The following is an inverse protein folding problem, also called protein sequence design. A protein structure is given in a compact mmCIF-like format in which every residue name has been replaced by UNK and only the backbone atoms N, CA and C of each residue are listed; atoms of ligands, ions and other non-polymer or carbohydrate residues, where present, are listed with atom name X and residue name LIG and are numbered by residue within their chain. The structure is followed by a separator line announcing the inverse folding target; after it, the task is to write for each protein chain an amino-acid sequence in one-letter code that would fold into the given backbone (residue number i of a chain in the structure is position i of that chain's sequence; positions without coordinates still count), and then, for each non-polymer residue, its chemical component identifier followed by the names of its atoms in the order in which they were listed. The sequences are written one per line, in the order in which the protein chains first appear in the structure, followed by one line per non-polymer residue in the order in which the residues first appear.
data_IF_757933416580
#
_entry.id   IF_757933416580
#
_cell.length_a   1.000
_cell.length_b   1.000
_cell.length_c   1.000
_cell.angle_alpha   90.00
_cell.angle_beta   90.00
_cell.angle_gamma   90.00
#
_symmetry.space_group_name_H-M   'P 1'
#
loop_
_entity.id
_entity.type
_entity.pdbx_description
1 polymer ?
#
# COMPACT_ATOMS: atom_id res chain seq x y z
N UNK A 1 42.30 -6.48 18.96
CA UNK A 1 41.56 -5.35 19.56
C UNK A 1 40.77 -4.70 18.71
N UNK A 2 39.71 -5.07 18.22
CA UNK A 2 38.22 -4.85 17.36
C UNK A 2 37.42 -4.17 18.43
N UNK A 3 37.24 -2.20 18.09
CA UNK A 3 37.10 -1.37 18.82
C UNK A 3 35.02 -1.35 18.47
N UNK A 4 34.26 -1.77 19.59
CA UNK A 4 33.02 -1.79 19.15
C UNK A 4 32.41 -0.44 18.72
N UNK A 5 31.74 -1.04 17.69
CA UNK A 5 31.48 0.22 16.94
C UNK A 5 29.64 0.40 17.65
N UNK A 6 29.23 0.99 18.22
CA UNK A 6 27.49 1.10 18.34
C UNK A 6 27.22 1.52 17.58
N UNK A 7 25.77 1.04 16.91
CA UNK A 7 24.58 1.80 15.77
C UNK A 7 24.08 3.02 16.25
N UNK A 8 24.90 3.99 15.86
CA UNK A 8 24.16 5.34 16.10
C UNK A 8 22.32 5.08 15.68
N UNK A 9 21.89 5.16 16.65
CA UNK A 9 20.58 5.12 16.92
C UNK A 9 19.70 6.73 16.80
N UNK A 10 20.39 7.64 16.33
CA UNK A 10 19.69 9.33 16.34
C UNK A 10 20.01 9.72 14.84
N UNK A 11 19.85 8.56 13.93
CA UNK A 11 20.11 8.93 12.49
C UNK A 11 17.83 9.32 11.85
N UNK A 12 17.52 8.34 12.85
CA UNK A 12 16.24 7.64 12.26
C UNK A 12 14.91 8.96 12.45
N UNK A 13 14.89 9.75 12.74
CA UNK A 13 13.73 10.87 12.80
C UNK A 13 13.62 12.04 13.82
N UNK A 14 14.35 13.22 13.60
CA UNK A 14 14.49 14.17 14.36
C UNK A 14 14.70 14.70 15.22
N UNK A 15 15.89 15.61 15.26
CA UNK A 15 16.62 16.36 16.12
C UNK A 15 16.13 17.91 15.24
N UNK A 16 15.98 18.88 15.91
CA UNK A 16 16.05 19.93 16.52
C UNK A 16 16.90 20.55 15.15
N UNK A 17 16.66 20.94 13.88
CA UNK A 17 17.41 21.88 13.27
C UNK A 17 17.34 23.07 13.85
N UNK A 18 18.36 23.99 14.65
CA UNK A 18 18.68 25.31 15.12
C UNK A 18 18.40 26.21 13.43
N UNK A 19 17.79 27.11 12.86
CA UNK A 19 17.66 27.88 11.93
C UNK A 19 18.78 28.50 11.95
N UNK A 20 19.65 28.57 11.14
CA UNK A 20 20.94 29.46 10.53
C UNK A 20 20.54 30.06 9.56
N UNK A 21 19.89 31.06 9.67
CA UNK A 21 19.63 32.27 8.34
C UNK A 21 20.90 32.05 7.48
N UNK A 22 20.99 31.56 6.43
CA UNK A 22 22.06 31.96 5.38
C UNK A 22 21.58 32.48 4.46
N UNK A 23 22.20 33.71 4.30
CA UNK A 23 22.30 34.84 2.93
C UNK A 23 22.52 33.98 2.00
N UNK A 24 21.37 34.05 0.94
CA UNK A 24 21.31 33.77 -0.25
C UNK A 24 22.00 34.68 -1.41
N UNK A 25 23.49 34.66 -1.55
CA UNK A 25 24.01 35.18 -2.42
C UNK A 25 23.69 34.11 -3.83
N UNK A 26 23.17 34.95 -4.77
CA UNK A 26 22.95 34.30 -5.90
C UNK A 26 24.37 34.50 -6.58
N UNK A 27 24.56 33.03 -7.31
CA UNK A 27 25.89 32.57 -8.19
C UNK A 27 25.52 33.37 -9.50
N UNK A 28 26.59 34.18 -9.97
CA UNK A 28 27.20 34.75 -11.10
C UNK A 28 26.92 33.63 -12.58
N UNK A 29 26.31 33.87 -13.20
CA UNK A 29 25.80 32.94 -14.42
C UNK A 29 27.20 33.09 -14.66
N UNK A 30 27.33 31.30 -14.79
CA UNK A 30 28.52 30.32 -15.40
C UNK A 30 28.27 30.69 -16.91
N UNK A 31 28.99 31.03 -17.03
CA UNK A 31 29.48 30.98 -18.95
C UNK A 31 28.86 29.58 -19.54
N UNK A 32 28.79 29.10 -20.19
CA UNK A 32 27.49 28.03 -21.26
C UNK A 32 28.79 27.40 -21.84
N UNK A 33 29.84 27.62 -22.26
CA UNK A 33 30.34 27.12 -23.02
C UNK A 33 31.39 25.78 -22.74
N UNK A 34 31.31 25.28 -22.10
CA UNK A 34 31.70 23.87 -21.76
C UNK A 34 31.57 23.23 -20.65
N UNK A 35 30.29 22.56 -20.61
CA UNK A 35 29.53 21.89 -19.54
C UNK A 35 29.95 20.58 -20.01
N UNK A 36 30.46 19.70 -19.37
CA UNK A 36 30.78 18.52 -20.54
C UNK A 36 29.34 17.82 -20.01
N UNK A 37 28.94 16.39 -20.75
CA UNK A 37 27.93 15.82 -20.86
C UNK A 37 27.60 15.07 -19.01
N UNK A 38 28.82 14.57 -18.76
CA UNK A 38 28.91 14.10 -17.31
C UNK A 38 28.68 15.07 -16.71
N UNK A 39 29.50 16.33 -16.56
CA UNK A 39 28.63 16.84 -15.47
C UNK A 39 27.52 17.76 -15.86
N UNK A 40 26.80 17.73 -16.85
CA UNK A 40 25.12 17.88 -16.40
C UNK A 40 24.66 16.62 -16.05
N UNK A 41 24.84 15.89 -16.49
CA UNK A 41 24.41 14.38 -16.05
C UNK A 41 24.63 14.40 -14.20
N UNK A 42 25.77 14.48 -13.54
CA UNK A 42 25.95 14.62 -12.40
C UNK A 42 25.03 16.04 -11.73
N UNK A 43 25.05 16.81 -12.21
CA UNK A 43 24.28 18.14 -11.67
C UNK A 43 22.58 17.37 -11.63
N UNK A 44 22.71 16.90 -12.46
CA UNK A 44 21.05 16.39 -12.86
C UNK A 44 20.97 15.09 -11.57
N UNK A 45 21.50 14.54 -11.61
CA UNK A 45 21.49 13.17 -10.26
C UNK A 45 21.47 14.06 -9.20
N UNK A 46 22.68 15.28 -8.78
CA UNK A 46 22.47 16.23 -7.56
C UNK A 46 21.28 17.16 -7.09
N UNK A 47 20.45 17.37 -8.21
CA UNK A 47 19.50 18.21 -7.94
C UNK A 47 18.36 16.71 -7.94
N UNK A 48 17.95 15.64 -8.11
CA UNK A 48 16.87 14.85 -7.71
C UNK A 48 17.29 14.11 -7.16
N UNK A 49 18.33 14.12 -6.75
CA UNK A 49 18.02 13.37 -5.01
C UNK A 49 17.55 13.74 -3.68
N UNK A 50 16.61 12.67 -3.53
CA UNK A 50 16.20 12.67 -2.27
C UNK A 50 17.03 12.50 -1.09
N UNK A 51 17.57 13.66 -0.29
CA UNK A 51 18.53 13.73 0.84
C UNK A 51 17.91 14.00 1.62
N UNK A 52 16.42 14.29 1.72
CA UNK A 52 15.73 14.82 3.00
C UNK A 52 14.69 13.34 3.53
N UNK A 53 14.53 11.61 3.17
CA UNK A 53 14.01 10.91 3.60
C UNK A 53 15.15 9.57 3.45
N UNK A 54 14.97 8.74 3.79
CA UNK A 54 15.69 7.61 3.92
C UNK A 54 15.37 6.49 2.25
N UNK A 55 16.08 6.19 1.35
CA UNK A 55 15.72 5.68 0.03
C UNK A 55 16.59 4.44 0.29
N UNK A 56 17.35 3.99 1.21
CA UNK A 56 17.25 2.13 1.37
C UNK A 56 16.98 1.80 2.61
N UNK A 57 16.89 0.79 2.90
CA UNK A 57 16.88 0.17 4.15
C UNK A 57 18.35 -0.39 4.44
N UNK A 58 18.43 -1.02 5.99
CA UNK A 58 19.70 -1.55 6.06
C UNK A 58 19.75 -2.88 5.32
N UNK A 59 18.82 -3.79 5.22
CA UNK A 59 18.99 -4.97 4.52
C UNK A 59 19.15 -4.16 2.43
N UNK A 60 19.68 -3.07 2.02
CA UNK A 60 19.43 -2.45 1.48
C UNK A 60 18.18 -3.22 -0.08
N UNK A 61 17.10 -3.02 0.13
CA UNK A 61 16.34 -2.60 0.01
C UNK A 61 15.71 -1.38 -0.51
N UNK A 62 15.54 -0.92 -1.65
CA UNK A 62 14.83 0.27 -2.10
C UNK A 62 13.82 0.89 -1.50
N UNK A 63 13.80 2.13 -0.93
CA UNK A 63 12.26 2.71 -0.19
C UNK A 63 11.91 3.42 -1.56
N UNK A 64 10.81 3.49 -2.48
CA UNK A 64 10.27 4.34 -3.08
C UNK A 64 9.91 5.47 -2.71
N UNK A 65 10.27 6.20 -3.42
CA UNK A 65 9.66 8.62 -3.19
C UNK A 65 9.38 8.88 -4.56
N UNK A 66 8.76 9.41 -4.66
CA UNK A 66 8.19 10.20 -5.88
C UNK A 66 10.11 10.87 -5.89
N UNK A 67 10.53 11.00 -7.55
CA UNK A 67 11.98 11.56 -7.25
C UNK A 67 12.64 10.48 -7.28
N UNK A 68 12.61 9.15 -6.92
CA UNK A 68 13.79 8.47 -6.64
C UNK A 68 13.17 7.14 -8.11
N UNK A 69 12.89 8.04 -8.64
CA UNK A 69 12.53 6.15 -10.26
C UNK A 69 12.40 7.26 -11.24
N UNK A 70 12.44 6.77 -12.47
CA UNK A 70 11.99 7.29 -13.57
C UNK A 70 10.85 6.75 -14.35
N UNK A 71 9.82 6.89 -14.57
CA UNK A 71 8.70 6.57 -14.60
C UNK A 71 8.74 5.97 -16.47
N UNK A 72 9.32 7.34 -17.38
CA UNK A 72 9.20 6.66 -18.66
C UNK A 72 10.46 5.15 -19.10
N UNK A 73 11.70 5.16 -17.98
CA UNK A 73 12.24 4.19 -18.22
C UNK A 73 11.56 2.78 -17.76
N UNK A 74 10.93 2.93 -16.47
CA UNK A 74 10.38 1.73 -16.00
C UNK A 74 9.33 0.97 -16.57
N UNK A 75 8.63 1.97 -17.33
CA UNK A 75 7.34 1.53 -18.40
C UNK A 75 7.87 0.99 -19.81
N UNK A 76 8.62 1.45 -20.12
CA UNK A 76 9.30 0.64 -21.65
C UNK A 76 10.27 -0.34 -21.19
N UNK A 77 10.66 -0.82 -19.97
CA UNK A 77 11.37 -2.09 -19.29
C UNK A 77 10.39 -2.70 -18.74
N UNK A 78 8.81 -2.48 -18.38
CA UNK A 78 7.95 -3.36 -17.56
C UNK A 78 7.02 -3.94 -19.29
N UNK A 79 6.33 -2.66 -20.18
CA UNK A 79 5.79 -3.48 -21.36
C UNK A 79 6.52 -4.52 -21.99
N UNK A 80 7.98 -4.53 -22.11
CA UNK A 80 8.18 -5.61 -22.73
C UNK A 80 8.22 -7.01 -22.01
N UNK A 81 7.90 -7.28 -20.73
CA UNK A 81 7.66 -8.45 -19.86
C UNK A 81 6.44 -9.08 -20.24
N UNK A 82 5.14 -8.57 -20.69
CA UNK A 82 3.67 -8.31 -20.98
C UNK A 82 3.08 -9.32 -19.30
N UNK A 83 3.60 -8.78 -18.55
CA UNK A 83 3.54 -9.05 -17.16
C UNK A 83 1.74 -8.77 -16.66
N UNK A 84 1.29 -9.54 -15.72
CA UNK A 84 -0.78 -9.23 -15.10
C UNK A 84 -0.67 -9.03 -14.02
N UNK A 85 -0.72 -7.92 -13.74
CA UNK A 85 -0.84 -8.05 -12.00
C UNK A 85 -2.12 -8.56 -11.72
N UNK A 86 -2.28 -8.65 -10.74
CA UNK A 86 -3.69 -8.90 -9.67
C UNK A 86 -4.20 -7.70 -8.90
N UNK A 87 -4.91 -7.11 -8.49
CA UNK A 87 -5.45 -6.26 -7.49
C UNK A 87 -6.74 -7.03 -7.27
N UNK A 88 -6.57 -7.56 -5.33
CA UNK A 88 -7.92 -7.94 -4.77
C UNK A 88 -8.14 -6.96 -3.40
N UNK A 89 -9.55 -6.98 -3.72
CA UNK A 89 -10.09 -5.98 -2.67
C UNK A 89 -11.48 -6.55 -1.84
N UNK A 90 -11.65 -6.15 -0.88
CA UNK A 90 -13.42 -6.95 -0.28
C UNK A 90 -14.01 -5.65 0.37
N UNK A 91 -15.04 -6.01 -0.36
CA UNK A 91 -16.81 -5.37 -0.52
C UNK A 91 -17.71 -6.08 0.39
N UNK A 92 -17.41 -6.47 1.84
CA UNK A 92 -17.92 -7.20 2.51
C UNK A 92 -18.78 -6.98 3.59
N UNK A 93 -19.83 -7.57 4.28
CA UNK A 93 -20.30 -7.18 5.56
C UNK A 93 -20.78 -5.44 5.63
N UNK A 94 -20.63 -4.04 4.69
CA UNK A 94 -21.04 -2.86 4.30
C UNK A 94 -21.62 -3.04 3.01
N UNK A 95 -22.19 -2.61 3.16
CA UNK A 95 -23.06 -1.99 1.33
C UNK A 95 -22.74 -0.84 0.92
N UNK A 96 -21.98 0.14 2.35
CA UNK A 96 -21.43 1.11 1.68
C UNK A 96 -20.27 1.39 0.47
N UNK A 97 -19.57 0.23 1.07
CA UNK A 97 -18.33 -0.49 0.46
C UNK A 97 -18.58 -0.48 -1.06
N UNK A 98 -19.59 -0.94 -1.37
CA UNK A 98 -19.80 -1.16 -2.93
C UNK A 98 -20.60 0.03 -3.39
N UNK A 99 -21.38 0.71 -2.96
CA UNK A 99 -21.97 1.92 -3.08
C UNK A 99 -20.43 3.11 -3.30
N UNK A 100 -19.35 2.51 -2.39
CA UNK A 100 -18.24 3.76 -2.71
C UNK A 100 -17.54 3.26 -4.14
N UNK A 101 -17.36 1.82 -3.92
CA UNK A 101 -16.40 1.28 -5.35
C UNK A 101 -17.29 1.83 -6.29
N UNK A 102 -18.49 1.56 -6.16
CA UNK A 102 -19.20 2.14 -7.99
C UNK A 102 -19.09 3.31 -8.06
N UNK A 103 -18.62 4.43 -7.19
CA UNK A 103 -18.97 5.99 -7.13
C UNK A 103 -17.92 6.56 -8.19
N UNK A 104 -18.18 7.23 -9.35
CA UNK A 104 -17.09 8.36 -9.76
C UNK A 104 -15.71 8.96 -8.77
N UNK A 105 -16.10 8.61 -7.95
CA UNK A 105 -14.97 9.19 -6.88
C UNK A 105 -14.50 7.86 -6.28
N UNK A 106 -15.13 6.68 -6.64
CA UNK A 106 -14.97 5.39 -5.76
C UNK A 106 -13.20 4.72 -5.98
N UNK A 107 -13.15 3.52 -5.72
CA UNK A 107 -11.58 3.20 -5.80
C UNK A 107 -11.41 2.66 -7.02
N UNK A 108 -12.66 1.95 -7.52
CA UNK A 108 -12.54 1.34 -9.10
C UNK A 108 -12.53 2.39 -10.13
N UNK A 109 -13.13 4.08 -9.87
CA UNK A 109 -13.33 4.88 -10.86
C UNK A 109 -11.46 4.91 -10.84
N UNK A 110 -10.96 5.19 -9.20
CA UNK A 110 -9.80 6.30 -9.65
C UNK A 110 -8.75 5.29 -9.85
N UNK A 111 -8.74 3.95 -9.49
CA UNK A 111 -7.65 2.61 -9.65
C UNK A 111 -7.84 2.53 -10.91
N UNK A 112 -8.77 2.20 -11.93
CA UNK A 112 -8.91 2.31 -13.53
C UNK A 112 -8.08 3.47 -13.93
N UNK A 113 -7.94 4.74 -13.50
CA UNK A 113 -7.25 5.97 -13.89
C UNK A 113 -5.75 5.86 -13.70
N UNK A 114 -5.41 5.44 -12.58
CA UNK A 114 -3.92 5.58 -11.87
C UNK A 114 -3.54 4.23 -11.46
N UNK A 115 -3.98 3.40 -11.23
CA UNK A 115 -3.41 1.82 -10.91
C UNK A 115 -2.51 1.57 -12.10
N UNK A 116 -1.45 0.71 -12.80
CA UNK A 116 -0.41 0.24 -13.41
C UNK A 116 -1.06 0.65 -14.41
N UNK A 117 -1.90 1.74 -15.11
CA UNK A 117 -2.09 2.30 -16.64
C UNK A 117 -1.27 2.38 -17.62
N UNK A 118 -1.34 1.67 -18.39
CA UNK A 118 -1.09 0.92 -20.07
C UNK A 118 -0.61 -0.39 -19.34
N UNK A 119 -0.87 -0.63 -18.09
CA UNK A 119 -0.61 -2.05 -18.18
C UNK A 119 -1.59 -3.16 -17.69
N UNK A 120 -1.71 -4.36 -18.14
CA UNK A 120 -2.31 -5.17 -17.88
C UNK A 120 -2.75 -5.45 -16.13
N UNK A 121 -4.09 -5.39 -15.81
CA UNK A 121 -4.63 -5.26 -14.61
C UNK A 121 -5.78 -6.08 -14.08
N UNK A 122 -5.53 -7.15 -13.55
CA UNK A 122 -6.69 -8.43 -13.01
C UNK A 122 -7.10 -7.76 -11.76
N UNK A 123 -8.43 -6.69 -11.56
CA UNK A 123 -9.11 -6.72 -10.40
C UNK A 123 -10.12 -7.52 -9.79
N UNK A 124 -9.89 -8.01 -8.66
CA UNK A 124 -10.84 -9.27 -8.14
C UNK A 124 -11.33 -8.64 -6.95
N UNK A 125 -12.41 -8.54 -7.12
CA UNK A 125 -13.10 -7.78 -5.65
C UNK A 125 -14.22 -9.50 -5.45
N UNK A 126 -13.92 -9.42 -4.09
CA UNK A 126 -14.90 -10.16 -3.16
C UNK A 126 -16.17 -9.30 -2.49
N UNK A 127 -17.40 -9.83 -2.80
CA UNK A 127 -18.37 -9.52 -2.25
C UNK A 127 -19.61 -9.96 -2.38
N UNK A 128 -20.78 -9.54 -1.48
CA UNK A 128 -21.71 -10.11 -0.75
C UNK A 128 -22.91 -9.71 -1.11
N UNK A 129 -22.66 -8.96 -2.19
CA UNK A 129 -23.44 -8.10 -2.86
C UNK A 129 -23.15 -7.77 -4.27
N UNK A 130 -22.94 -9.16 -5.27
CA UNK A 130 -22.23 -8.87 -6.86
C UNK A 130 -23.66 -8.82 -7.64
N UNK A 131 -24.81 -8.71 -7.63
CA UNK A 131 -25.99 -8.36 -8.08
C UNK A 131 -26.03 -6.85 -8.58
N UNK A 132 -25.18 -6.38 -7.55
CA UNK A 132 -25.41 -5.12 -7.41
C UNK A 132 -23.94 -4.05 -8.55
N UNK A 133 -23.22 -4.79 -8.47
CA UNK A 133 -21.86 -4.95 -9.02
C UNK A 133 -22.28 -4.82 -10.93
N UNK A 134 -23.07 -3.72 -11.64
CA UNK A 134 -23.46 -3.47 -13.23
C UNK A 134 -22.18 -2.79 -13.52
N UNK A 135 -22.31 -3.20 -14.50
CA UNK A 135 -21.00 -2.62 -15.72
C UNK A 135 -20.12 -1.34 -15.41
N UNK A 136 -19.41 -1.63 -15.03
CA UNK A 136 -18.14 -0.79 -15.05
C UNK A 136 -17.39 -0.61 -16.13
N UNK A 137 -17.23 0.88 -16.77
CA UNK A 137 -16.50 1.03 -17.32
C UNK A 137 -15.25 0.83 -17.24
N UNK A 138 -14.00 -0.56 -17.31
CA UNK A 138 -12.61 -0.55 -17.56
C UNK A 138 -12.29 -0.02 -19.12
N UNK A 139 -10.74 0.28 -18.87
CA UNK A 139 -9.91 0.47 -19.16
C UNK A 139 -10.04 -0.97 -20.42
N UNK A 140 -8.97 -0.65 -21.31
CA UNK A 140 -9.21 -1.82 -22.34
C UNK A 140 -8.51 -2.93 -22.03
N UNK A 141 -7.30 -2.55 -21.21
CA UNK A 141 -6.19 -3.52 -20.96
C UNK A 141 -6.88 -4.04 -19.90
N UNK A 142 -7.26 -3.63 -18.74
CA UNK A 142 -8.28 -3.97 -17.16
C UNK A 142 -9.38 -4.90 -17.25
N UNK A 143 -9.78 -5.84 -16.25
CA UNK A 143 -10.46 -6.46 -16.59
C UNK A 143 -10.54 -6.80 -14.85
N UNK A 144 -12.65 -6.78 -14.95
CA UNK A 144 -12.93 -6.95 -13.13
C UNK A 144 -13.56 -8.43 -13.05
N UNK A 145 -12.86 -9.17 -11.77
CA UNK A 145 -13.54 -10.39 -11.56
C UNK A 145 -14.14 -9.91 -10.17
N UNK A 146 -15.88 -10.14 -10.68
CA UNK A 146 -16.38 -10.26 -9.37
C UNK A 146 -16.35 -11.73 -8.69
N UNK A 147 -16.06 -11.72 -7.69
CA UNK A 147 -15.84 -13.36 -6.43
C UNK A 147 -17.49 -13.29 -5.72
N UNK A 148 -18.34 -13.74 -5.91
CA UNK A 148 -19.27 -14.15 -4.62
C UNK A 148 -18.66 -14.58 -3.58
N UNK A 149 -19.11 -13.67 -2.36
CA UNK A 149 -18.51 -14.41 -1.12
C UNK A 149 -20.01 -14.99 -0.11
N UNK A 150 -20.83 -15.79 -0.54
CA UNK A 150 -21.93 -16.24 -0.04
C UNK A 150 -21.99 -17.70 0.51
N UNK A 151 -22.19 -17.76 1.86
CA UNK A 151 -23.08 -18.83 2.93
C UNK A 151 -21.46 -19.56 3.48
N UNK A 152 -19.77 -19.11 3.44
CA UNK A 152 -19.16 -19.16 4.10
C UNK A 152 -19.18 -18.77 5.62
N UNK A 153 -18.78 -19.41 6.52
CA UNK A 153 -18.16 -18.93 7.89
C UNK A 153 -17.44 -18.09 8.09
N UNK A 154 -16.23 -18.17 7.15
CA UNK A 154 -15.14 -17.22 6.76
C UNK A 154 -15.62 -15.61 6.71
N UNK A 155 -16.32 -15.66 6.16
CA UNK A 155 -17.08 -14.21 5.39
C UNK A 155 -17.80 -13.10 6.65
N UNK A 156 -18.05 -14.16 7.93
CA UNK A 156 -18.55 -13.38 8.54
C UNK A 156 -18.12 -12.37 9.65
N UNK A 157 -16.54 -13.11 9.52
CA UNK A 157 -15.38 -11.85 10.16
C UNK A 157 -13.99 -11.88 9.24
N UNK A 158 -14.66 -10.96 7.72
CA UNK A 158 -13.36 -10.65 7.04
C UNK A 158 -12.23 -10.10 6.98
N UNK A 159 -12.05 -9.48 8.60
CA UNK A 159 -10.85 -9.01 8.82
C UNK A 159 -9.56 -10.41 9.83
N UNK A 160 -10.39 -11.10 9.66
CA UNK A 160 -9.54 -12.06 10.44
C UNK A 160 -9.23 -13.38 9.45
N UNK A 161 -10.41 -13.46 8.54
CA UNK A 161 -9.86 -14.24 7.57
C UNK A 161 -9.02 -14.09 6.03
N UNK A 162 -9.15 -12.47 6.08
CA UNK A 162 -8.36 -12.48 4.43
C UNK A 162 -7.37 -13.01 4.39
N UNK A 163 -6.41 -13.23 5.41
CA UNK A 163 -5.32 -13.93 5.04
C UNK A 163 -5.82 -15.27 4.34
N UNK A 164 -6.24 -16.01 4.74
CA UNK A 164 -6.67 -17.32 4.69
C UNK A 164 -7.23 -17.83 3.15
N UNK A 165 -8.40 -16.75 3.01
CA UNK A 165 -9.27 -16.70 1.88
C UNK A 165 -8.58 -16.16 0.66
N UNK A 166 -7.26 -15.43 0.56
CA UNK A 166 -6.37 -14.88 -0.13
C UNK A 166 -5.45 -16.00 -0.53
N UNK A 167 -4.64 -16.48 0.08
CA UNK A 167 -4.17 -18.30 0.33
C UNK A 167 -4.92 -18.87 -0.04
N UNK A 168 -5.84 -19.68 0.19
CA UNK A 168 -6.60 -20.27 -1.33
C UNK A 168 -6.66 -19.88 -2.20
N UNK A 169 -7.38 -18.73 -2.45
CA UNK A 169 -7.24 -18.03 -4.09
C UNK A 169 -6.44 -17.93 -4.61
N UNK A 170 -4.77 -17.86 -4.27
CA UNK A 170 -3.72 -17.84 -4.78
C UNK A 170 -3.40 -19.62 -5.07
N UNK A 171 -3.54 -20.44 -4.40
CA UNK A 171 -3.45 -21.70 -4.62
C UNK A 171 -4.26 -22.70 -5.80
N UNK A 172 -5.18 -21.85 -5.58
CA UNK A 172 -6.74 -22.41 -6.51
C UNK A 172 -6.45 -21.76 -8.24
N UNK A 173 -6.51 -20.31 -7.99
CA UNK A 173 -6.70 -19.69 -9.38
C UNK A 173 -5.40 -18.86 -9.82
N UNK A 174 -5.43 -18.33 -8.66
CA UNK A 174 -4.51 -16.21 -9.28
C UNK A 174 -2.67 -16.82 -9.41
N UNK A 175 -2.40 -18.05 -8.75
CA UNK A 175 -0.94 -18.08 -9.63
C UNK A 175 -0.99 -18.57 -10.46
N UNK A 176 -2.19 -19.43 -11.40
CA UNK A 176 -2.51 -19.20 -13.23
C UNK A 176 -2.67 -18.17 -13.95
N UNK A 177 -3.21 -17.01 -13.18
CA UNK A 177 -3.72 -15.86 -14.50
C UNK A 177 -2.92 -14.53 -14.17
N UNK A 178 -2.19 -14.23 -12.96
CA UNK A 178 -1.04 -13.46 -12.66
C UNK A 178 0.08 -13.53 -12.15
N UNK A 179 0.81 -12.94 -12.90
CA UNK A 179 2.86 -12.83 -12.12
C UNK A 179 3.03 -12.20 -10.54
N UNK A 180 1.96 -10.73 -10.32
CA UNK A 180 1.83 -9.86 -9.33
C UNK A 180 0.92 -9.69 -8.78
N UNK A 181 0.83 -10.07 -7.27
CA UNK A 181 -0.68 -9.95 -6.82
C UNK A 181 -0.73 -8.69 -5.80
N UNK A 182 -1.39 -7.77 -5.49
CA UNK A 182 -1.57 -6.53 -4.56
C UNK A 182 -2.90 -6.94 -3.93
N UNK A 183 -2.62 -6.89 -2.72
CA UNK A 183 -3.82 -6.46 -1.48
C UNK A 183 -4.06 -5.03 -1.52
N UNK A 184 -4.90 -4.47 -1.62
CA UNK A 184 -5.69 -2.92 -1.34
C UNK A 184 -6.76 -2.98 -1.03
N UNK A 185 -6.73 -1.82 0.61
CA UNK A 185 -8.43 -1.74 0.98
C UNK A 185 -9.25 -0.94 0.28
N UNK A 186 -10.13 -1.62 0.16
CA UNK A 186 -11.41 -0.71 -0.75
C UNK A 186 -11.84 0.68 -0.36
N UNK A 187 -11.80 1.05 1.18
CA UNK A 187 -11.86 2.15 1.47
C UNK A 187 -10.77 3.11 1.21
N UNK A 188 -10.36 3.31 0.15
CA UNK A 188 -8.97 4.20 -0.38
C UNK A 188 -9.59 4.83 -1.67
N UNK A 189 -8.90 5.77 -1.61
CA UNK A 189 -8.97 6.43 -3.20
C UNK A 189 -7.73 6.97 -3.78
N UNK A 190 -7.15 6.79 -5.04
CA UNK A 190 -6.13 7.07 -5.82
C UNK A 190 -6.09 8.09 -6.30
N UNK A 191 -5.23 9.38 -5.98
CA UNK A 191 -4.95 10.57 -6.15
C UNK A 191 -3.86 10.70 -7.34
N UNK A 192 -2.89 10.02 -7.34
CA UNK A 192 -1.93 10.00 -8.17
C UNK A 192 -1.73 8.78 -8.91
N UNK A 193 -0.80 8.48 -9.21
CA UNK A 193 -0.46 7.72 -10.60
C UNK A 193 0.67 6.46 -9.33
N UNK A 194 0.38 5.18 -9.98
CA UNK A 194 0.90 4.00 -8.85
C UNK A 194 1.29 3.41 -10.03
N UNK A 195 2.43 2.97 -10.48
CA UNK A 195 3.21 2.68 -11.90
C UNK A 195 3.69 1.13 -11.48
N UNK A 196 4.42 0.86 -12.16
CA UNK A 196 5.44 -0.97 -12.06
C UNK A 196 6.70 -0.23 -11.37
N UNK A 197 6.54 0.71 -10.72
CA UNK A 197 8.03 1.63 -9.56
C UNK A 197 7.91 0.66 -8.41
N UNK A 198 6.31 -0.02 -8.18
CA UNK A 198 5.78 -0.76 -7.28
C UNK A 198 5.81 -2.43 -7.62
N UNK A 199 6.20 -2.83 -8.98
CA UNK A 199 6.97 -4.40 -8.79
C UNK A 199 8.06 -5.17 -8.34
N UNK A 200 7.97 -5.43 -7.26
CA UNK A 200 9.06 -6.59 -6.95
C UNK A 200 9.11 -7.88 -6.39
N UNK A 201 9.69 -8.96 -5.85
CA UNK A 201 9.30 -9.94 -4.93
C UNK A 201 8.37 -9.60 -3.98
N UNK A 202 8.46 -8.66 -2.96
CA UNK A 202 7.83 -8.91 -1.57
C UNK A 202 8.28 -7.32 -1.42
N UNK A 203 6.63 -6.65 -1.47
CA UNK A 203 6.44 -5.51 -1.57
C UNK A 203 5.51 -4.93 -0.22
N UNK A 204 6.15 -3.84 0.72
CA UNK A 204 5.18 -3.48 2.03
C UNK A 204 5.39 -2.08 1.63
N UNK A 205 4.40 -1.53 2.26
CA UNK A 205 3.72 -0.03 2.34
C UNK A 205 4.19 0.31 3.84
N UNK A 206 5.13 1.63 4.23
CA UNK A 206 5.36 2.36 5.35
C UNK A 206 4.39 2.69 5.69
N UNK A 207 4.02 2.55 6.85
CA UNK A 207 2.76 3.25 7.52
C UNK A 207 2.53 4.96 7.64
N UNK A 208 1.94 5.04 7.37
CA UNK A 208 1.76 7.19 7.58
C UNK A 208 2.12 7.69 9.18
N UNK A 209 1.91 6.79 10.33
CA UNK A 209 2.43 6.66 11.51
C UNK A 209 3.75 7.11 11.67
N UNK A 210 4.79 6.31 10.73
CA UNK A 210 6.04 6.13 11.07
C UNK A 210 7.01 7.43 11.19
N UNK A 211 6.35 8.31 10.09
CA UNK A 211 6.66 9.68 9.72
C UNK A 211 6.43 10.80 10.49
N UNK A 212 5.50 10.65 11.51
CA UNK A 212 5.33 11.33 12.55
C UNK A 212 6.54 11.34 14.08
N UNK A 213 6.74 12.36 14.29
CA UNK A 213 7.40 12.24 15.59
C UNK A 213 6.41 12.43 16.86
N UNK A 214 7.00 11.16 18.20
CA UNK A 214 5.79 11.43 18.67
C UNK A 214 4.35 10.36 18.88
N UNK A 215 3.83 9.87 18.21
CA UNK A 215 3.35 8.91 18.13
C UNK A 215 3.51 7.92 18.42
N UNK A 216 2.85 6.76 19.60
CA UNK A 216 3.32 5.61 20.13
C UNK A 216 2.72 4.91 18.87
N UNK A 217 3.12 3.48 18.38
CA UNK A 217 3.28 2.43 18.19
C UNK A 217 1.97 1.54 18.43
N UNK A 218 0.45 2.10 18.02
CA UNK A 218 -0.69 1.50 18.83
C UNK A 218 -0.93 -0.01 17.98
N UNK A 219 -0.37 0.18 17.19
CA UNK A 219 -0.43 -1.77 16.34
C UNK A 219 0.50 -2.44 16.71
N UNK A 220 1.60 -2.57 17.48
CA UNK A 220 2.61 -3.43 18.51
C UNK A 220 1.96 -4.24 19.10
N UNK A 221 1.57 -5.83 19.21
CA UNK A 221 1.16 -6.68 19.98
C UNK A 221 1.65 -6.65 21.35
N UNK A 222 1.24 -6.58 22.41
CA UNK A 222 2.05 -6.33 23.75
C UNK A 222 1.59 -7.63 24.24
N UNK A 223 1.04 -8.88 23.80
CA UNK A 223 0.78 -10.32 24.57
C UNK A 223 2.33 -10.90 23.87
N UNK A 224 3.06 -11.45 24.74
CA UNK A 224 4.01 -11.86 24.52
C UNK A 224 4.26 -13.40 23.87
N UNK A 225 2.94 -13.93 24.42
CA UNK A 225 2.06 -15.53 23.61
C UNK A 225 1.86 -15.17 22.22
N UNK A 226 1.26 -14.07 21.86
CA UNK A 226 0.98 -13.67 19.98
C UNK A 226 1.73 -14.63 19.72
N UNK A 227 1.48 -15.25 18.17
CA UNK A 227 2.52 -15.29 17.03
C UNK A 227 2.69 -14.10 16.46
N UNK A 228 2.00 -12.83 16.72
CA UNK A 228 2.22 -11.63 16.27
C UNK A 228 3.04 -10.45 17.00
N UNK A 229 3.89 -11.04 18.15
CA UNK A 229 4.38 -10.59 19.39
C UNK A 229 5.69 -10.09 18.63
N UNK A 230 6.25 -9.12 18.57
CA UNK A 230 7.72 -8.23 18.31
C UNK A 230 7.89 -7.78 19.26
N UNK A 231 9.36 -8.42 20.06
CA UNK A 231 10.05 -7.76 21.02
C UNK A 231 10.37 -6.52 21.19
N UNK A 232 10.16 -6.42 22.09
CA UNK A 232 10.61 -4.88 22.12
C UNK A 232 12.17 -4.68 22.25
N UNK A 233 12.29 -3.47 20.85
CA UNK A 233 13.57 -2.91 20.38
C UNK A 233 13.98 -3.53 19.18
N UNK A 234 13.30 -4.60 18.60
CA UNK A 234 13.10 -5.65 17.37
C UNK A 234 12.11 -5.09 16.53
N UNK A 235 12.12 -4.13 16.47
CA UNK A 235 11.25 -3.06 14.72
C UNK A 235 12.07 -2.36 13.57
N UNK A 236 11.92 -2.75 12.42
CA UNK A 236 12.61 -1.51 11.59
C UNK A 236 11.95 -0.59 11.19
N UNK A 237 10.30 -0.95 10.39
CA UNK A 237 9.51 -0.17 10.07
C UNK A 237 7.99 -0.73 10.60
N UNK A 238 6.84 -0.19 10.27
CA UNK A 238 5.62 -0.41 10.56
C UNK A 238 4.73 -0.14 8.99
N UNK A 239 4.71 -1.13 8.78
CA UNK A 239 3.70 -1.40 7.37
C UNK A 239 2.26 -1.53 7.71
N UNK A 240 1.50 -1.06 6.58
CA UNK A 240 0.26 -0.53 6.49
C UNK A 240 -0.12 -2.19 6.26
N UNK A 241 -1.39 -2.89 6.45
CA UNK A 241 -1.40 -3.80 5.97
C UNK A 241 -3.01 -3.55 4.38
N UNK A 242 -3.22 -2.27 4.29
CA UNK A 242 -4.05 -1.57 3.30
C UNK A 242 -3.29 -1.55 1.91
N UNK A 243 -2.05 -1.89 2.06
CA UNK A 243 -1.34 -1.88 0.80
C UNK A 243 -0.27 -2.71 0.73
N UNK A 244 -0.25 -3.77 0.13
CA UNK A 244 0.98 -4.47 0.49
C UNK A 244 0.96 -5.41 -0.90
N UNK A 245 1.93 -6.18 -1.40
CA UNK A 245 1.96 -7.29 -2.28
C UNK A 245 3.09 -7.91 -3.00
N UNK A 246 3.01 -8.61 -3.93
CA UNK A 246 4.76 -8.85 -4.59
C UNK A 246 4.47 -10.22 -5.78
N UNK A 247 5.50 -10.53 -6.46
CA UNK A 247 4.99 -12.04 -6.80
C UNK A 247 4.15 -12.68 -6.13
N UNK A 248 3.23 -13.36 -7.01
CA UNK A 248 2.55 -14.54 -6.67
C UNK A 248 2.88 -15.27 -5.13
N UNK A 249 4.29 -15.87 -5.69
CA UNK A 249 4.54 -16.81 -4.35
C UNK A 249 5.17 -16.07 -3.14
N UNK A 250 5.63 -14.88 -3.32
CA UNK A 250 5.42 -14.60 -1.79
C UNK A 250 4.74 -13.96 -1.44
N UNK A 251 3.60 -13.22 -2.20
CA UNK A 251 2.39 -13.19 -1.30
C UNK A 251 1.73 -14.51 -0.80
N UNK A 252 1.79 -15.67 -1.36
CA UNK A 252 1.02 -16.94 -1.21
C UNK A 252 1.66 -17.42 0.09
N UNK A 253 3.60 -17.41 0.37
CA UNK A 253 4.18 -17.64 1.46
C UNK A 253 3.09 -16.42 2.73
N UNK A 254 3.43 -15.55 2.84
CA UNK A 254 2.77 -14.28 3.59
C UNK A 254 1.65 -14.35 3.73
N UNK A 255 0.51 -14.94 2.82
CA UNK A 255 -0.84 -14.68 3.38
C UNK A 255 -0.94 -16.20 4.11
N UNK A 256 0.02 -17.14 3.64
CA UNK A 256 -0.38 -18.57 4.54
C UNK A 256 0.32 -18.72 5.80
N UNK A 257 1.11 -17.88 6.31
CA UNK A 257 2.01 -17.98 7.51
C UNK A 257 1.51 -16.85 8.46
N UNK A 258 0.65 -15.64 7.20
CA UNK A 258 -0.35 -14.96 8.54
C UNK A 258 -1.45 -15.94 8.78
N UNK A 259 -2.16 -16.49 8.09
CA UNK A 259 -3.73 -17.18 8.76
C UNK A 259 -3.05 -18.39 9.89
N UNK A 260 -1.53 -18.87 9.41
CA UNK A 260 -1.78 -20.07 10.45
C UNK A 260 -1.46 -19.16 11.52
N UNK A 261 -0.62 -17.88 12.28
CA UNK A 261 -0.42 -17.16 13.37
C UNK A 261 -1.83 -16.89 13.41
N UNK A 262 -2.68 -16.50 12.81
CA UNK A 262 -4.62 -16.02 13.43
C UNK A 262 -4.90 -16.94 14.45
N UNK A 263 -4.94 -18.33 13.34
CA UNK A 263 -5.22 -19.63 13.59
C UNK A 263 -4.89 -19.80 15.22
N UNK A 264 -3.51 -19.92 15.00
CA UNK A 264 -2.81 -20.14 16.62
C UNK A 264 -3.25 -19.27 17.89
N UNK A 265 -3.05 -18.10 17.20
CA UNK A 265 -3.82 -16.76 18.78
C UNK A 265 -4.87 -16.94 18.71
N UNK A 266 -6.28 -17.70 18.04
CA UNK A 266 -7.42 -17.95 18.12
C UNK A 266 -7.91 -19.12 19.01
N UNK A 267 -6.30 -20.28 18.49
CA UNK A 267 -6.69 -21.75 19.51
C UNK A 267 -6.67 -21.02 21.05
N UNK A 268 -5.17 -20.01 21.44
CA UNK A 268 -4.90 -19.71 22.30
C UNK A 268 -5.69 -18.59 23.30
N UNK A 269 -7.12 -18.14 22.58
CA UNK A 269 -7.66 -16.86 23.38
C UNK A 269 -7.37 -16.00 22.99
N UNK A 270 -6.45 -15.68 21.93
CA UNK A 270 -5.99 -14.39 22.10
C UNK A 270 -6.00 -13.60 20.97
N UNK A 271 -7.11 -12.56 21.43
CA UNK A 271 -7.92 -11.46 20.37
C UNK A 271 -7.87 -9.87 20.55
N UNK A 272 -7.35 -9.24 19.32
CA UNK A 272 -7.49 -7.54 20.05
C UNK A 272 -7.76 -6.78 18.64
N UNK A 273 -7.36 -5.90 18.27
CA UNK A 273 -8.08 -5.41 17.09
C UNK A 273 -6.54 -4.76 16.16
N UNK A 274 -6.79 -5.10 14.91
CA UNK A 274 -5.78 -5.07 14.15
C UNK A 274 -5.23 -6.26 13.53
N UNK A 275 -5.53 -7.64 14.43
CA UNK A 275 -4.73 -8.62 14.34
C UNK A 275 -3.96 -9.01 12.77
N UNK A 276 -4.75 -8.61 11.48
CA UNK A 276 -3.99 -9.10 10.15
C UNK A 276 -2.67 -8.33 9.66
N UNK A 277 -2.75 -6.84 10.42
CA UNK A 277 -1.76 -5.91 10.12
C UNK A 277 -0.48 -6.25 11.17
N UNK A 278 -0.70 -6.99 12.82
CA UNK A 278 0.15 -7.51 13.50
C UNK A 278 1.07 -8.59 12.61
N UNK A 279 0.03 -9.86 12.74
CA UNK A 279 0.84 -10.81 11.58
C UNK A 279 1.54 -10.35 10.34
N UNK A 280 1.42 -9.45 9.39
CA UNK A 280 1.85 -8.78 8.62
C UNK A 280 3.61 -8.35 9.02
N UNK A 281 3.24 -7.34 9.91
CA UNK A 281 4.47 -7.33 10.49
C UNK A 281 5.38 -7.98 10.91
N UNK A 282 4.45 -8.65 11.65
CA UNK A 282 5.79 -10.00 12.53
C UNK A 282 6.01 -10.83 11.12
N UNK A 283 5.24 -11.30 10.49
CA UNK A 283 5.87 -11.89 9.18
C UNK A 283 7.23 -11.34 8.28
N UNK A 284 6.97 -9.57 8.36
CA UNK A 284 7.70 -9.09 7.19
C UNK A 284 9.45 -8.88 7.98
N UNK A 285 9.10 -8.46 9.55
CA UNK A 285 10.19 -8.71 10.60
C UNK A 285 11.19 -9.81 10.31
N UNK A 286 10.71 -11.00 9.91
CA UNK A 286 11.66 -12.27 9.76
C UNK A 286 11.96 -12.24 8.00
N UNK A 287 10.98 -12.13 7.29
CA UNK A 287 11.09 -12.07 6.13
C UNK A 287 10.92 -10.43 5.20
N UNK A 288 12.64 -10.06 5.20
CA UNK A 288 12.00 -8.81 4.80
C UNK A 288 11.70 -8.35 3.66
N UNK A 289 11.06 -7.34 3.02
CA UNK A 289 10.41 -7.01 1.45
C UNK A 289 11.37 -6.55 1.12
N UNK A 290 11.75 -7.36 -0.15
CA UNK A 290 12.71 -6.73 -1.29
C UNK A 290 12.25 -5.34 -1.74
N UNK A 291 11.00 -4.49 -1.60
CA UNK A 291 10.81 -3.08 -2.05
C UNK A 291 10.07 -2.83 -1.09
N UNK A 292 10.65 -1.63 -0.39
CA UNK A 292 9.61 -0.42 0.39
C UNK A 292 8.73 0.53 -0.81
N UNK A 293 7.66 0.61 -0.26
CA UNK A 293 6.81 1.63 -0.91
C UNK A 293 6.71 2.87 0.43
N UNK A 294 7.19 3.92 0.13
CA UNK A 294 6.90 4.92 1.16
C UNK A 294 5.50 6.12 1.43
N UNK A 295 5.43 6.10 2.81
CA UNK A 295 3.86 6.60 3.49
C UNK A 295 3.30 7.38 2.33
N UNK A 296 3.88 8.15 0.73
CA UNK A 296 3.28 8.82 -0.02
C UNK A 296 1.87 7.68 -0.91
N UNK A 297 2.42 6.00 -0.85
CA UNK A 297 1.71 5.65 -1.36
C UNK A 297 0.59 5.13 -0.74
N UNK A 298 0.49 5.10 0.94
CA UNK A 298 -1.01 4.88 1.82
C UNK A 298 -0.82 6.42 2.88
N UNK A 299 -1.25 7.53 2.48
CA UNK A 299 -1.36 8.70 2.94
C UNK A 299 -2.42 9.23 3.78
N UNK A 300 -2.66 9.08 5.03
CA UNK A 300 -3.35 9.22 6.33
C UNK A 300 -3.60 11.09 5.91
N UNK A 301 -4.91 11.61 5.15
CA UNK A 301 -4.93 13.11 4.72
C UNK A 301 -5.01 14.22 6.00
N UNK A 302 -4.96 13.37 7.13
CA UNK A 302 -5.70 14.11 8.25
C UNK A 302 -3.86 14.46 9.07
N UNK A 303 -2.91 14.08 8.40
CA UNK A 303 -1.50 14.09 8.95
C UNK A 303 -0.76 15.09 8.05
N UNK A 304 0.47 15.91 8.52
CA UNK A 304 1.24 16.69 7.54
C UNK A 304 2.37 16.40 7.41
N UNK A 305 3.68 16.37 6.97
CA UNK A 305 4.96 16.04 6.91
C UNK A 305 5.35 16.83 5.60
N UNK A 306 6.50 17.27 5.86
CA UNK A 306 7.35 17.61 4.75
C UNK A 306 8.13 17.16 3.37
N UNK A 307 8.03 15.42 4.38
CA UNK A 307 8.43 14.58 3.03
C UNK A 307 7.68 14.49 2.42
N UNK A 308 6.45 14.30 2.45
CA UNK A 308 5.83 13.54 1.52
C UNK A 308 5.34 14.83 0.71
N UNK A 309 5.72 14.41 -0.91
CA UNK A 309 5.73 15.18 -1.74
C UNK A 309 4.51 14.97 -2.52
N UNK A 310 4.33 13.62 -2.70
CA UNK A 310 3.12 13.41 -3.36
C UNK A 310 2.42 12.39 -2.70
N UNK A 311 0.80 12.68 -2.88
CA UNK A 311 -0.14 11.43 -2.08
C UNK A 311 -0.82 11.00 -2.85
N UNK A 312 -0.11 9.65 -2.90
CA UNK A 312 -0.48 8.66 -4.25
C UNK A 312 -2.25 8.09 -4.00
N UNK A 313 -1.83 7.72 -2.99
CA UNK A 313 -3.18 6.65 -2.23
C UNK A 313 -3.79 7.34 -1.07
N UNK A 314 -4.88 7.80 -0.61
CA UNK A 314 -5.41 8.10 0.64
C UNK A 314 -6.84 7.04 1.21
N UNK A 315 -6.43 6.91 2.69
CA UNK A 315 -8.34 6.23 3.19
C UNK A 315 -8.94 7.15 2.75
N UNK A 316 -10.46 6.93 2.80
CA UNK A 316 -11.59 7.36 2.82
C UNK A 316 -12.66 7.44 4.06
N UNK A 317 -12.50 8.54 5.02
CA UNK A 317 -13.19 8.70 6.26
C UNK A 317 -14.53 8.46 5.48
N UNK A 318 -15.50 7.73 6.60
CA UNK A 318 -17.29 7.66 6.96
C UNK A 318 -17.56 9.38 6.85
N UNK A 319 -16.67 10.12 7.30
CA UNK A 319 -17.83 11.31 7.83
C UNK A 319 -17.35 12.11 6.35
N UNK A 320 -16.19 11.89 5.39
CA UNK A 320 -16.92 13.29 4.21
C UNK A 320 -17.60 12.26 3.25
N UNK A 321 -18.00 11.43 3.61
CA UNK A 321 -19.92 10.62 2.57
C UNK A 321 -21.00 11.28 3.21
N UNK A 322 -21.45 12.10 4.30
CA UNK A 322 -21.86 12.32 5.09
C UNK A 322 -22.91 13.73 3.85
N UNK A 323 -21.77 14.19 3.20
CA UNK A 323 -22.38 14.76 1.71
C UNK A 323 -22.47 14.79 0.73
N UNK A 324 -22.71 13.12 0.65
CA UNK A 324 -23.48 12.64 -0.80
C UNK A 324 -24.77 12.70 -1.02
N UNK A 325 -25.58 13.27 -1.73
CA UNK A 325 -27.16 13.62 -1.90
C UNK A 325 -28.07 11.92 -1.63
N UNK A 326 -28.58 12.67 -0.32
CA UNK A 326 -29.86 11.27 -0.21
C UNK A 326 -30.53 11.39 -1.01
N UNK A 327 -30.71 10.18 -2.04
CA UNK A 327 -31.27 9.58 -2.83
C UNK A 327 -32.96 9.77 -1.79
N UNK A 328 -33.62 10.22 -2.60
CA UNK A 328 -34.71 10.71 -2.46
C UNK A 328 -35.50 9.12 -1.97
N UNK A 329 -35.77 8.57 -1.50
CA UNK A 329 -36.87 7.22 -1.80
C UNK A 329 -37.51 7.27 -2.10
N UNK A 330 -37.64 6.32 -3.10
CA UNK A 330 -38.90 6.23 -4.58
C UNK A 330 -39.70 5.38 -3.42
N UNK A 331 -40.79 5.91 -3.31
CA UNK A 331 -41.89 5.21 -2.94
C UNK A 331 -42.66 3.90 -3.87
N UNK A 332 -42.79 2.61 -3.38
CA UNK A 332 -43.26 1.35 -3.95
C UNK A 332 -44.27 2.21 -4.45
N UNK A 333 -45.06 2.19 -6.04
CA UNK A 333 -45.93 2.49 -6.20
C UNK A 333 -46.69 0.64 -6.02
N UNK A 334 -47.93 0.81 -5.71
CA UNK A 334 -48.55 -0.44 -5.34
C UNK A 334 -50.10 0.07 -6.53
N UNK A 335 -49.96 -1.03 -7.27
CA UNK A 335 -51.23 -0.79 -8.33
C UNK A 335 -51.79 -1.89 -7.66
N UNK A 336 -53.14 -1.36 -7.02
CA UNK A 336 -54.29 -2.12 -6.46
C UNK A 336 -54.81 -2.63 -8.12
N UNK A 337 -54.72 -3.54 -8.37
CA UNK A 337 -56.26 -3.95 -9.29
C UNK A 337 -57.22 -4.75 -9.01
#
# INVERSE_FOLDING_TARGET
MLTDIEPHKDLLWGSSLRKRKSETSVPRCINASFISPYTVFLMFFYFHLRRDVLVLTPWLAPIVWEGTFSRDILDAQYLQKNLITGVVTFAVEKYWFVIYFLSNKGFMSSANKYFLAGHPVNFYLFTDCPEKISHLQMAPENHLFVIPVQDDPRWQDISRSRMDILSSYIQSQFQHEVDYLYSVDINVQLLAHIGVEIIDALVATISSWQVIPQQEDKASETHPESQSAIPEGQGDFHYTASFYGGSVAEVYKLTRACSAGLVQDRENGIEGPWHHERHLNRYLLQHKPTRLLSPEYYWDTELSSSSIQVKRMCPVHQHSQRQAPRMKSVRPFFFTV
#
